data_IF_699150438037
#
_entry.id   IF_699150438037
#
_cell.length_a   1.000
_cell.length_b   1.000
_cell.length_c   1.000
_cell.angle_alpha   90.00
_cell.angle_beta   90.00
_cell.angle_gamma   90.00
#
_symmetry.space_group_name_H-M   'P 1'
#
loop_
_entity.id
_entity.type
_entity.pdbx_description
1 polymer ?
#
# COMPACT_ATOMS: atom_id res chain seq x y z
N UNK A 1 -29.10 -5.27 -3.59
CA UNK A 1 -27.83 -4.79 -4.98
C UNK A 1 -26.98 -4.85 -4.10
N UNK A 2 -25.74 -5.44 -3.65
CA UNK A 2 -24.76 -5.14 -3.17
C UNK A 2 -24.10 -4.36 -3.86
N UNK A 3 -23.57 -3.15 -2.77
CA UNK A 3 -22.63 -1.66 -3.43
C UNK A 3 -21.49 -2.42 -3.98
N UNK A 4 -20.93 -2.01 -4.87
CA UNK A 4 -19.53 -2.58 -5.45
C UNK A 4 -18.11 -1.86 -4.57
N UNK A 5 -17.67 -2.60 -4.02
CA UNK A 5 -16.42 -1.51 -3.14
C UNK A 5 -15.89 -1.20 -3.88
N UNK A 6 -15.60 0.07 -4.08
CA UNK A 6 -14.61 0.93 -5.32
C UNK A 6 -12.92 0.60 -4.66
N UNK A 7 -13.15 0.59 -3.85
CA UNK A 7 -11.94 0.37 -2.79
C UNK A 7 -11.69 -0.26 -1.24
N UNK A 8 -10.85 -1.51 -1.29
CA UNK A 8 -10.18 -1.23 0.35
C UNK A 8 -8.73 -1.46 0.70
N UNK A 9 -8.29 -1.65 1.94
CA UNK A 9 -7.23 -1.49 2.18
C UNK A 9 -7.22 -2.63 3.54
N UNK A 10 -5.65 -3.18 3.60
CA UNK A 10 -5.14 -4.01 4.31
C UNK A 10 -3.86 -3.38 5.30
N UNK A 11 -4.04 -3.07 6.05
CA UNK A 11 -3.52 -2.70 6.97
C UNK A 11 -2.51 -3.74 8.21
N UNK A 12 -1.22 -3.54 8.17
CA UNK A 12 -0.41 -4.57 9.02
C UNK A 12 -0.03 -4.02 10.32
N UNK A 13 -0.02 -4.85 11.22
CA UNK A 13 0.05 -3.57 12.86
C UNK A 13 1.16 -4.39 13.73
N UNK A 14 1.87 -3.99 14.14
CA UNK A 14 3.06 -4.29 15.01
C UNK A 14 2.02 -4.80 16.31
N UNK A 15 3.05 -5.12 17.51
CA UNK A 15 2.64 -5.62 18.56
C UNK A 15 2.46 -4.83 19.72
N UNK A 16 2.23 -3.30 19.32
CA UNK A 16 1.96 -2.14 20.14
C UNK A 16 0.85 -1.35 18.94
N UNK A 17 0.04 -1.99 17.98
CA UNK A 17 -0.73 -1.71 17.45
C UNK A 17 -0.56 -0.18 16.57
N UNK A 18 0.37 -0.37 16.38
CA UNK A 18 1.27 0.45 14.95
C UNK A 18 1.04 0.43 13.73
N UNK A 19 0.31 1.06 12.44
CA UNK A 19 0.38 0.49 11.37
C UNK A 19 1.78 1.14 10.59
N UNK A 20 2.49 -0.42 10.25
CA UNK A 20 3.56 0.15 9.94
C UNK A 20 3.63 -0.25 8.34
N UNK A 21 2.54 -0.98 7.69
CA UNK A 21 2.36 -1.38 6.31
C UNK A 21 1.25 -0.93 6.21
N UNK A 22 0.76 -0.22 5.37
CA UNK A 22 -0.85 -0.37 4.12
C UNK A 22 -0.55 -0.25 2.98
N UNK A 23 -1.55 -1.35 2.40
CA UNK A 23 -1.70 -1.59 1.15
C UNK A 23 -3.46 -1.16 0.86
N UNK A 24 -3.23 -0.19 -0.31
CA UNK A 24 -5.11 0.01 -0.34
C UNK A 24 -4.76 -0.36 -2.32
N UNK A 25 -6.06 -1.00 -2.28
CA UNK A 25 -6.34 -1.38 -4.08
C UNK A 25 -7.93 -0.76 -4.20
N UNK A 26 -7.95 -0.30 -5.44
CA UNK A 26 -8.55 0.35 -6.10
C UNK A 26 -9.29 -0.60 -7.11
N UNK A 27 -10.78 -0.67 -7.64
CA UNK A 27 -11.20 -1.56 -8.44
C UNK A 27 -11.16 -0.91 -9.70
N UNK A 28 -10.54 -1.61 -10.80
CA UNK A 28 -10.32 -1.20 -12.25
C UNK A 28 -12.06 -0.70 -12.23
N UNK A 29 -12.58 0.15 -13.18
CA UNK A 29 -13.78 0.85 -13.67
C UNK A 29 -14.82 0.13 -14.48
N UNK A 30 -14.31 -1.02 -15.35
CA UNK A 30 -14.97 -2.43 -15.78
C UNK A 30 -14.72 -3.71 -16.11
N UNK A 31 -14.13 -3.71 -14.17
CA UNK A 31 -14.04 -5.39 -14.23
C UNK A 31 -13.72 -5.27 -13.17
N UNK A 32 -13.84 -7.08 -12.43
CA UNK A 32 -14.04 -7.22 -11.06
C UNK A 32 -12.54 -7.63 -10.38
N UNK A 33 -11.41 -7.07 -11.16
CA UNK A 33 -10.10 -7.05 -10.50
C UNK A 33 -9.72 -5.75 -10.08
N UNK A 34 -8.88 -5.67 -9.06
CA UNK A 34 -8.05 -4.82 -8.26
C UNK A 34 -6.75 -4.23 -8.47
N UNK A 35 -6.59 -3.30 -8.38
CA UNK A 35 -5.06 -2.94 -8.54
C UNK A 35 -4.61 -2.17 -7.11
N UNK A 36 -3.90 -2.52 -7.00
CA UNK A 36 -2.12 -1.96 -6.19
C UNK A 36 -2.54 -0.49 -6.19
N UNK A 37 -3.32 0.54 -5.84
CA UNK A 37 -2.95 2.13 -5.78
C UNK A 37 -2.16 2.70 -5.29
N UNK A 38 -1.75 2.20 -3.90
CA UNK A 38 -1.34 2.98 -2.62
C UNK A 38 -0.83 1.95 -2.00
N UNK A 39 0.72 1.99 -1.86
CA UNK A 39 1.37 1.19 -0.45
C UNK A 39 2.28 1.88 0.26
N UNK A 40 2.13 2.14 1.28
CA UNK A 40 2.68 3.05 2.89
C UNK A 40 3.79 2.18 3.87
N UNK A 41 4.75 2.39 3.79
CA UNK A 41 5.48 2.10 4.72
C UNK A 41 5.92 2.99 6.02
N UNK A 42 5.95 2.20 6.51
CA UNK A 42 6.29 3.21 7.80
C UNK A 42 7.11 2.70 8.81
N UNK A 43 8.32 3.69 9.60
CA UNK A 43 9.48 3.50 10.06
C UNK A 43 8.78 4.33 11.78
N UNK A 44 9.04 3.62 12.54
CA UNK A 44 8.75 4.40 14.29
C UNK A 44 10.41 4.61 14.41
N UNK A 45 10.65 6.05 15.62
CA UNK A 45 11.88 6.33 15.79
C UNK A 45 12.22 5.42 16.81
N UNK A 46 11.72 4.84 17.79
CA UNK A 46 11.75 3.46 18.88
C UNK A 46 10.83 2.46 18.40
N UNK A 47 11.41 1.53 18.83
CA UNK A 47 10.20 0.09 19.42
C UNK A 47 9.18 0.76 20.08
N UNK A 48 9.30 1.82 20.72
CA UNK A 48 8.26 2.06 21.51
C UNK A 48 7.11 3.33 21.24
N UNK A 49 7.56 4.23 20.14
CA UNK A 49 7.22 5.53 19.99
C UNK A 49 6.36 5.06 19.11
N UNK A 50 5.29 6.45 19.14
CA UNK A 50 4.06 6.63 18.08
C UNK A 50 4.91 7.65 17.54
N UNK A 51 5.98 7.91 17.37
CA UNK A 51 6.60 8.82 16.28
C UNK A 51 7.25 8.43 15.33
N UNK A 52 7.11 8.72 14.11
CA UNK A 52 7.88 8.28 12.82
C UNK A 52 9.19 8.68 12.62
N UNK A 53 9.83 7.54 12.30
CA UNK A 53 11.21 8.08 12.02
C UNK A 53 10.81 8.65 10.16
N UNK A 54 10.38 7.36 9.39
CA UNK A 54 10.55 7.75 8.31
C UNK A 54 9.25 7.32 7.44
N UNK A 55 9.06 7.28 6.11
CA UNK A 55 7.95 7.02 5.72
C UNK A 55 7.68 7.05 4.14
N UNK A 56 7.76 5.82 3.35
CA UNK A 56 7.56 5.70 1.97
C UNK A 56 6.23 5.60 1.63
N UNK A 57 5.56 6.47 0.32
CA UNK A 57 4.34 5.61 0.13
C UNK A 57 4.38 6.18 -1.18
N UNK A 58 4.46 4.19 -1.89
CA UNK A 58 4.21 4.62 -3.48
C UNK A 58 3.01 4.52 -4.23
N UNK A 59 2.64 5.39 -5.34
CA UNK A 59 1.72 5.60 -6.06
C UNK A 59 1.80 4.86 -7.26
N UNK A 60 1.31 3.60 -7.90
CA UNK A 60 1.08 3.00 -8.97
C UNK A 60 -0.01 3.68 -9.56
N UNK A 61 0.72 3.50 -11.01
CA UNK A 61 -0.44 3.78 -12.17
C UNK A 61 -1.47 2.43 -12.50
N UNK A 62 -2.45 2.84 -12.70
CA UNK A 62 -3.04 1.65 -13.07
C UNK A 62 -3.09 0.93 -14.44
N UNK A 63 -2.49 1.41 -15.19
CA UNK A 63 -2.17 1.09 -16.58
C UNK A 63 -0.89 1.35 -17.35
N UNK A 64 0.11 1.77 -16.18
CA UNK A 64 1.48 1.28 -16.74
C UNK A 64 2.54 0.93 -15.15
N UNK A 65 3.60 0.66 -15.78
CA UNK A 65 4.42 0.39 -14.51
C UNK A 65 4.88 1.28 -13.58
N UNK A 66 4.46 2.60 -13.96
CA UNK A 66 5.07 3.79 -13.06
C UNK A 66 4.75 3.86 -11.65
N UNK A 67 5.72 3.99 -10.57
CA UNK A 67 5.25 4.14 -9.50
C UNK A 67 6.09 5.55 -9.11
N UNK A 68 5.25 6.15 -8.78
CA UNK A 68 5.66 7.49 -7.95
C UNK A 68 6.18 7.56 -6.75
N UNK A 69 7.00 7.34 -6.14
CA UNK A 69 6.97 7.16 -5.06
C UNK A 69 8.14 8.64 -3.97
N UNK A 70 6.90 8.78 -2.74
CA UNK A 70 7.58 10.32 -1.97
C UNK A 70 7.96 9.31 -0.26
N UNK A 71 9.39 9.77 -0.27
CA UNK A 71 10.00 9.22 0.59
C UNK A 71 9.97 10.95 2.16
N UNK A 72 9.35 10.42 3.06
CA UNK A 72 9.63 11.83 4.09
C UNK A 72 10.47 11.02 5.62
N UNK A 73 11.49 11.88 5.90
CA UNK A 73 12.11 11.96 6.73
C UNK A 73 11.61 12.73 7.88
N UNK A 74 10.97 12.34 8.96
CA UNK A 74 10.53 12.95 9.59
C UNK A 74 11.30 13.58 10.62
N UNK A 75 12.17 12.99 11.30
CA UNK A 75 13.31 13.99 11.75
C UNK A 75 13.72 15.07 11.51
N UNK A 76 14.31 14.77 10.07
CA UNK A 76 15.15 16.03 9.57
C UNK A 76 14.01 17.18 8.86
N UNK A 77 12.42 16.38 9.04
CA UNK A 77 11.73 17.47 8.13
C UNK A 77 11.67 17.27 6.20
N UNK A 78 12.53 16.56 5.80
CA UNK A 78 12.66 16.91 4.80
C UNK A 78 11.66 15.20 3.53
N UNK A 79 11.92 16.11 2.72
CA UNK A 79 10.98 15.01 1.29
C UNK A 79 11.95 14.78 0.15
N UNK A 80 11.85 13.83 -0.12
CA UNK A 80 12.24 13.33 -1.72
C UNK A 80 11.23 12.33 -2.57
N UNK A 81 11.20 12.68 -3.69
CA UNK A 81 10.53 12.09 -4.70
C UNK A 81 11.06 11.81 -6.11
N UNK A 82 10.66 10.25 -6.13
CA UNK A 82 10.92 10.26 -7.58
C UNK A 82 10.01 9.04 -8.23
N UNK A 83 10.17 8.85 -9.64
CA UNK A 83 9.45 7.67 -10.27
C UNK A 83 10.17 6.35 -10.86
N UNK A 84 9.55 5.55 -10.15
CA UNK A 84 10.52 4.30 -10.73
C UNK A 84 9.52 3.38 -11.18
N UNK A 85 9.68 2.13 -11.95
CA UNK A 85 9.53 0.90 -12.74
C UNK A 85 9.18 0.08 -11.52
N UNK A 86 7.91 -0.50 -11.29
CA UNK A 86 7.24 -1.62 -10.91
C UNK A 86 6.40 -2.62 -11.14
N UNK A 87 6.72 -3.50 -11.96
CA UNK A 87 5.58 -4.17 -12.84
C UNK A 87 4.23 -4.96 -12.26
N UNK A 88 3.34 -4.44 -12.90
CA UNK A 88 2.01 -4.49 -12.59
C UNK A 88 1.19 -5.90 -12.20
N UNK A 89 2.08 -7.25 -12.51
CA UNK A 89 1.89 -8.32 -13.41
C UNK A 89 1.11 -9.29 -11.89
N UNK A 90 1.81 -8.81 -10.54
CA UNK A 90 1.81 -9.18 -8.90
C UNK A 90 1.37 -8.42 -8.26
N UNK A 91 0.35 -7.13 -8.72
CA UNK A 91 -0.19 -5.95 -8.06
C UNK A 91 -2.01 -6.18 -8.47
N UNK A 92 -1.83 -6.65 -9.11
CA UNK A 92 -3.53 -6.73 -9.85
C UNK A 92 -3.84 -8.43 -8.95
N UNK A 93 -5.54 -8.35 -8.41
CA UNK A 93 -5.66 -9.19 -8.13
C UNK A 93 -7.51 -9.34 -8.22
N UNK A 94 -7.84 -10.66 -7.78
CA UNK A 94 -9.34 -10.76 -7.71
C UNK A 94 -10.00 -9.87 -6.29
N UNK A 95 -10.75 -9.54 -5.70
CA UNK A 95 -11.41 -9.31 -4.58
C UNK A 95 -11.38 -10.82 -3.48
N UNK A 96 -10.92 -10.72 -2.60
CA UNK A 96 -10.54 -12.00 -1.66
C UNK A 96 -11.98 -12.43 -1.61
N UNK A 97 -12.83 -13.48 -1.20
CA UNK A 97 -13.40 -14.22 -0.90
C UNK A 97 -13.52 -13.93 0.77
N UNK A 98 -14.33 -14.02 1.47
CA UNK A 98 -14.10 -13.74 3.17
C UNK A 98 -13.43 -15.27 3.16
N UNK A 99 -12.53 -15.44 3.90
CA UNK A 99 -11.69 -16.04 4.47
C UNK A 99 -10.77 -16.37 3.72
N UNK A 100 -10.52 -15.90 2.27
CA UNK A 100 -9.25 -16.25 1.05
C UNK A 100 -7.89 -15.21 1.25
N UNK A 101 -7.43 -14.70 2.03
CA UNK A 101 -6.94 -13.73 2.26
C UNK A 101 -5.61 -13.56 2.00
N UNK A 102 -4.94 -14.79 1.93
CA UNK A 102 -3.57 -14.83 1.22
C UNK A 102 -2.47 -13.93 0.18
N UNK A 103 -3.94 -13.80 -0.62
CA UNK A 103 -3.37 -13.10 -2.18
C UNK A 103 -3.07 -11.22 -1.53
N UNK A 104 -3.92 -11.12 -0.61
CA UNK A 104 -3.60 -9.38 -0.37
C UNK A 104 -2.74 -9.45 1.22
N UNK A 105 -2.58 -10.62 2.00
CA UNK A 105 -2.22 -10.42 3.13
C UNK A 105 -0.12 -10.72 2.64
N UNK A 106 -0.08 -10.43 1.58
CA UNK A 106 1.90 -10.61 1.16
C UNK A 106 2.18 -8.87 1.44
N UNK A 107 3.12 -9.02 2.90
CA UNK A 107 3.92 -7.84 3.01
C UNK A 107 5.33 -7.06 1.97
N UNK A 108 5.19 -8.38 0.85
CA UNK A 108 6.18 -8.46 0.27
C UNK A 108 6.08 -7.92 -1.39
N UNK A 109 4.49 -7.41 -1.63
CA UNK A 109 4.16 -7.21 -2.34
C UNK A 109 4.65 -6.01 -3.83
N UNK A 110 5.51 -5.26 -3.10
CA UNK A 110 6.37 -4.29 -3.07
C UNK A 110 7.43 -4.26 -4.45
#
# INVERSE_FOLDING_TARGET
MREEVGFFSVNFFDKFGRDYLTHQFRKYSNSNYYFLSTAVWRDYITLESHDLAEGYTYFFNENTDDCYVLKQDFINNERYEKTELYPQKDKVILFPKFGEYDLVLNPDII
#
